data_IF_088412168565
#
_entry.id   IF_088412168565
#
_cell.length_a   1.000
_cell.length_b   1.000
_cell.length_c   1.000
_cell.angle_alpha   90.00
_cell.angle_beta   90.00
_cell.angle_gamma   90.00
#
_symmetry.space_group_name_H-M   'P 1'
#
loop_
_entity.id
_entity.type
_entity.pdbx_description
1 polymer ?
#
# COMPACT_ATOMS: atom_id res chain seq x y z
N UNK A 1 21.34 65.96 36.76
CA UNK A 1 20.35 65.44 36.30
C UNK A 1 20.73 64.65 35.47
N UNK A 2 20.88 63.35 35.00
CA UNK A 2 21.21 62.20 34.32
C UNK A 2 19.91 61.48 34.11
N UNK A 3 19.50 61.15 32.83
CA UNK A 3 18.65 60.47 32.61
C UNK A 3 19.19 59.10 32.33
N UNK A 4 19.08 57.94 33.03
CA UNK A 4 19.63 56.82 32.60
C UNK A 4 18.30 55.73 31.69
N UNK A 5 18.59 55.88 30.41
CA UNK A 5 17.83 54.87 29.50
C UNK A 5 17.43 53.68 30.25
N UNK A 6 15.86 53.16 30.63
CA UNK A 6 15.90 51.94 30.75
C UNK A 6 15.33 51.25 29.65
N UNK A 7 15.72 49.90 29.38
CA UNK A 7 14.76 48.97 29.36
C UNK A 7 14.40 48.26 27.78
N UNK A 8 14.60 48.51 26.74
CA UNK A 8 14.28 48.33 25.83
C UNK A 8 15.03 47.60 24.73
N UNK A 9 16.60 46.93 25.11
CA UNK A 9 17.65 46.60 24.54
C UNK A 9 17.18 45.17 24.14
N UNK A 10 16.63 44.30 24.75
CA UNK A 10 16.24 42.81 24.41
C UNK A 10 15.23 42.35 23.58
N UNK A 11 14.07 43.62 23.33
CA UNK A 11 13.52 43.13 22.49
C UNK A 11 13.17 43.43 21.16
N UNK A 12 14.11 44.88 21.18
CA UNK A 12 14.57 45.45 19.70
C UNK A 12 15.65 44.30 18.92
N UNK A 13 16.52 43.66 20.16
CA UNK A 13 17.17 42.20 19.51
C UNK A 13 16.83 41.45 19.19
N UNK A 14 15.97 40.67 19.65
CA UNK A 14 14.75 39.89 19.57
C UNK A 14 14.07 39.95 18.07
N UNK A 15 13.40 41.03 17.87
CA UNK A 15 12.83 41.24 16.88
C UNK A 15 13.84 41.37 15.48
N UNK A 16 14.69 42.00 16.05
CA UNK A 16 15.99 41.85 14.72
C UNK A 16 16.49 40.24 14.33
N UNK A 17 16.42 39.11 15.42
CA UNK A 17 16.80 38.25 15.37
C UNK A 17 15.71 37.65 14.33
N UNK A 18 14.48 37.91 15.17
CA UNK A 18 12.89 36.41 14.23
C UNK A 18 13.14 37.37 12.51
N UNK A 19 13.50 38.91 12.51
CA UNK A 19 13.29 39.06 11.27
C UNK A 19 14.76 38.52 10.39
N UNK A 20 15.50 38.16 10.92
CA UNK A 20 16.79 37.85 9.76
C UNK A 20 16.44 36.16 9.80
N UNK A 21 15.66 35.98 10.99
CA UNK A 21 15.60 34.07 10.67
C UNK A 21 14.49 33.80 9.84
N UNK A 22 13.11 35.16 9.14
CA UNK A 22 12.18 34.88 8.47
C UNK A 22 12.72 34.99 7.00
N UNK A 23 13.92 36.06 6.75
CA UNK A 23 14.41 36.71 5.26
C UNK A 23 15.00 35.41 4.93
N UNK A 24 16.23 34.51 5.96
CA UNK A 24 16.52 32.66 5.94
C UNK A 24 15.93 31.74 5.31
N UNK A 25 14.76 31.99 5.79
CA UNK A 25 14.20 30.60 5.58
C UNK A 25 13.31 31.53 4.48
N UNK A 26 12.83 32.13 3.83
CA UNK A 26 11.96 32.58 2.72
C UNK A 26 12.56 32.55 1.55
N UNK A 27 14.35 33.18 1.94
CA UNK A 27 14.40 33.28 0.37
C UNK A 27 14.93 32.59 -0.38
N UNK A 28 14.72 31.04 -0.10
CA UNK A 28 15.29 29.78 -1.03
C UNK A 28 13.53 29.47 -1.72
N UNK A 29 12.48 30.08 -0.83
CA UNK A 29 11.53 29.83 -1.92
C UNK A 29 10.67 30.46 -2.73
N UNK A 30 11.18 31.72 -2.93
CA UNK A 30 11.18 32.70 -3.52
C UNK A 30 11.94 32.50 -4.75
N UNK A 31 13.33 31.20 -5.06
CA UNK A 31 13.75 31.40 -5.73
C UNK A 31 13.60 30.33 -6.51
N UNK A 32 12.64 29.48 -6.63
CA UNK A 32 11.94 28.14 -6.93
C UNK A 32 10.98 29.03 -8.00
N UNK A 33 11.97 28.79 -9.11
CA UNK A 33 11.46 28.72 -10.29
C UNK A 33 10.38 27.14 -10.63
N UNK A 34 8.95 27.36 -11.67
CA UNK A 34 8.44 26.51 -12.18
C UNK A 34 9.38 25.58 -12.48
N UNK A 35 9.93 24.54 -12.51
CA UNK A 35 10.74 23.29 -13.50
C UNK A 35 9.23 23.12 -14.76
N UNK A 36 10.32 24.12 -15.56
CA UNK A 36 9.14 23.64 -16.74
C UNK A 36 9.15 21.92 -16.95
N UNK A 37 7.70 21.72 -17.08
CA UNK A 37 7.40 20.10 -17.05
C UNK A 37 7.97 20.41 -18.38
N UNK A 38 8.73 19.13 -18.43
CA UNK A 38 8.95 18.61 -19.88
C UNK A 38 8.07 17.74 -20.98
N UNK A 39 7.43 17.73 -21.63
CA UNK A 39 6.19 17.20 -21.49
C UNK A 39 6.49 15.60 -21.92
N UNK A 40 5.44 14.92 -21.56
CA UNK A 40 5.47 13.51 -21.70
C UNK A 40 5.32 13.44 -23.25
N UNK A 41 6.42 13.15 -24.12
CA UNK A 41 6.23 12.45 -25.23
C UNK A 41 5.55 11.62 -25.14
N UNK A 42 4.09 11.13 -25.43
CA UNK A 42 3.88 9.84 -25.63
C UNK A 42 4.10 8.67 -26.81
N UNK A 43 5.03 8.34 -26.18
CA UNK A 43 5.57 7.31 -27.83
C UNK A 43 3.70 6.46 -28.02
N UNK A 44 3.93 6.44 -29.12
CA UNK A 44 2.42 5.66 -30.11
C UNK A 44 3.30 3.90 -29.90
N UNK A 45 2.70 3.15 -28.89
CA UNK A 45 3.24 1.73 -28.81
C UNK A 45 3.20 1.19 -30.19
N UNK A 46 5.08 0.85 -30.18
CA UNK A 46 5.35 0.48 -31.97
C UNK A 46 4.29 -0.75 -32.29
N UNK A 47 3.46 -0.42 -33.53
CA UNK A 47 2.91 -1.93 -33.86
C UNK A 47 3.58 -2.47 -34.56
N UNK A 48 3.96 -3.81 -33.79
CA UNK A 48 4.24 -5.05 -34.15
C UNK A 48 3.45 -5.62 -35.23
N UNK A 49 3.59 -5.42 -36.49
CA UNK A 49 2.83 -6.65 -37.04
C UNK A 49 3.41 -8.38 -37.02
N UNK A 50 1.95 -8.31 -36.39
CA UNK A 50 2.04 -10.10 -35.87
C UNK A 50 1.90 -10.43 -37.10
N UNK A 51 3.44 -11.67 -37.24
CA UNK A 51 3.52 -12.31 -38.22
C UNK A 51 2.55 -13.63 -37.60
N UNK A 52 1.94 -14.29 -38.56
CA UNK A 52 0.69 -15.53 -38.37
C UNK A 52 1.55 -16.67 -37.81
N UNK A 53 1.71 -16.50 -36.55
CA UNK A 53 1.95 -17.83 -35.63
C UNK A 53 0.56 -18.94 -35.51
N UNK A 54 1.08 -19.89 -34.87
CA UNK A 54 -0.22 -21.14 -35.15
C UNK A 54 -1.40 -20.32 -33.63
N UNK A 55 -1.68 -19.10 -33.58
CA UNK A 55 -2.52 -18.39 -32.25
C UNK A 55 -3.55 -17.94 -33.31
N UNK A 56 -4.45 -19.19 -33.83
CA UNK A 56 -5.71 -18.14 -34.73
C UNK A 56 -5.95 -17.37 -33.58
N UNK A 57 -6.62 -16.22 -34.55
CA UNK A 57 -7.03 -14.98 -34.11
C UNK A 57 -8.77 -15.07 -33.57
N UNK A 58 -8.84 -16.59 -33.72
CA UNK A 58 -10.41 -16.33 -33.76
C UNK A 58 -10.86 -17.36 -31.73
N UNK A 59 -10.18 -16.85 -31.11
CA UNK A 59 -11.01 -17.01 -29.89
C UNK A 59 -10.98 -16.09 -29.41
N UNK A 60 -12.16 -15.83 -29.30
CA UNK A 60 -13.31 -14.38 -29.00
C UNK A 60 -12.97 -14.35 -27.46
N UNK A 61 -11.78 -13.77 -27.07
CA UNK A 61 -12.03 -13.32 -25.74
C UNK A 61 -12.70 -12.97 -25.17
N UNK A 62 -14.00 -13.88 -24.54
CA UNK A 62 -15.32 -13.85 -23.82
C UNK A 62 -15.07 -12.42 -22.34
N UNK A 63 -13.82 -13.21 -21.90
CA UNK A 63 -13.28 -12.19 -20.58
C UNK A 63 -11.80 -12.20 -20.71
N UNK A 64 -11.25 -11.05 -21.39
CA UNK A 64 -9.86 -11.02 -21.33
C UNK A 64 -8.98 -10.49 -20.03
N UNK A 65 -9.88 -10.40 -18.70
CA UNK A 65 -9.20 -10.02 -17.90
C UNK A 65 -10.18 -11.63 -16.65
N UNK A 66 -10.68 -12.36 -16.74
CA UNK A 66 -10.63 -13.46 -16.65
C UNK A 66 -9.31 -13.78 -16.01
N UNK A 67 -8.57 -14.59 -14.88
CA UNK A 67 -7.65 -15.02 -14.22
C UNK A 67 -8.35 -16.13 -14.26
N UNK A 68 -7.04 -17.53 -14.17
CA UNK A 68 -6.96 -18.55 -14.16
C UNK A 68 -7.99 -19.31 -13.27
N UNK A 69 -8.76 -20.33 -13.60
CA UNK A 69 -9.42 -20.88 -12.42
C UNK A 69 -8.92 -22.56 -11.94
N UNK A 70 -8.63 -22.64 -10.48
CA UNK A 70 -7.71 -23.61 -9.78
C UNK A 70 -8.89 -24.58 -10.56
N UNK A 71 -7.78 -26.13 -10.90
CA UNK A 71 -8.08 -27.27 -11.30
C UNK A 71 -8.98 -27.82 -10.95
N UNK A 72 -9.76 -27.12 -9.61
CA UNK A 72 -11.17 -27.99 -8.80
C UNK A 72 -10.15 -28.93 -7.87
N UNK A 73 -9.07 -29.21 -7.27
CA UNK A 73 -8.53 -30.23 -6.53
C UNK A 73 -8.10 -29.15 -5.45
N UNK A 74 -8.80 -29.70 -4.23
CA UNK A 74 -8.75 -29.07 -3.05
C UNK A 74 -7.51 -29.74 -2.06
N UNK A 75 -6.28 -29.52 -1.78
CA UNK A 75 -5.21 -30.18 -1.18
C UNK A 75 -5.73 -30.16 0.90
N UNK A 76 -4.69 -30.52 1.59
CA UNK A 76 -4.89 -30.47 2.35
C UNK A 76 -5.43 -29.56 3.48
N UNK A 77 -4.73 -28.43 3.20
CA UNK A 77 -4.56 -27.43 3.43
C UNK A 77 -6.29 -26.94 3.55
N UNK A 78 -6.91 -26.50 2.44
CA UNK A 78 -8.19 -26.34 2.35
C UNK A 78 -9.07 -27.36 3.31
N UNK A 79 -8.54 -28.42 3.08
CA UNK A 79 -9.52 -29.46 4.32
C UNK A 79 -9.61 -28.90 5.39
N UNK A 80 -8.02 -28.29 6.23
CA UNK A 80 -7.92 -27.96 7.06
C UNK A 80 -8.60 -26.36 7.78
N UNK A 81 -8.53 -25.87 6.94
CA UNK A 81 -9.58 -24.26 7.14
C UNK A 81 -10.99 -24.73 7.10
N UNK A 82 -11.39 -25.80 6.11
CA UNK A 82 -12.59 -25.84 6.21
C UNK A 82 -13.28 -26.68 7.66
N UNK A 83 -12.51 -27.38 8.22
CA UNK A 83 -13.05 -27.96 9.03
C UNK A 83 -12.59 -27.41 10.63
N UNK A 84 -11.99 -26.18 10.23
CA UNK A 84 -11.87 -24.94 11.45
C UNK A 84 -12.92 -24.14 11.25
N UNK A 85 -13.11 -24.14 10.41
CA UNK A 85 -14.44 -22.95 9.82
C UNK A 85 -14.02 -21.31 9.63
N UNK A 86 -12.51 -21.18 9.63
CA UNK A 86 -11.77 -19.93 9.67
C UNK A 86 -11.13 -20.12 9.05
N UNK A 87 -10.52 -18.87 8.47
CA UNK A 87 -9.20 -18.41 7.58
C UNK A 87 -8.12 -17.88 8.65
N UNK A 88 -7.13 -18.60 9.00
CA UNK A 88 -6.01 -17.82 9.62
C UNK A 88 -4.98 -17.03 8.83
N UNK A 89 -5.51 -15.83 8.37
CA UNK A 89 -4.87 -14.66 7.44
C UNK A 89 -3.34 -13.80 7.99
N UNK A 90 -2.49 -13.96 7.94
CA UNK A 90 -1.39 -13.20 8.42
C UNK A 90 -1.44 -11.57 7.38
N UNK A 91 -1.77 -10.51 7.67
CA UNK A 91 -1.93 -9.37 7.18
C UNK A 91 -1.08 -8.53 7.86
N UNK A 92 -0.79 -7.04 7.31
CA UNK A 92 0.01 -5.88 7.75
C UNK A 92 -1.06 -4.74 8.49
N UNK A 93 -0.85 -4.67 9.17
CA UNK A 93 -1.76 -2.95 9.56
C UNK A 93 -1.04 -1.80 9.41
N UNK A 94 -0.33 -1.56 8.63
CA UNK A 94 0.79 -0.27 9.18
C UNK A 94 0.64 0.39 7.45
N UNK A 95 0.55 -0.50 5.92
CA UNK A 95 0.63 -0.16 4.69
C UNK A 95 -0.26 0.42 3.70
N UNK A 96 -0.77 1.59 4.11
CA UNK A 96 -2.26 2.43 3.75
C UNK A 96 -2.48 2.06 2.36
N UNK A 97 -3.43 1.44 2.08
CA UNK A 97 -4.17 0.91 0.51
C UNK A 97 -3.87 -0.19 0.34
N UNK A 98 -3.42 -1.00 1.28
CA UNK A 98 -3.13 -2.47 1.05
C UNK A 98 -3.50 -3.12 2.75
N UNK A 99 -2.83 -3.71 3.50
CA UNK A 99 -3.20 -3.32 4.61
C UNK A 99 -2.60 -2.68 5.54
N UNK A 100 -3.94 -2.32 6.02
CA UNK A 100 -4.00 -1.26 7.44
C UNK A 100 -4.89 -1.03 8.07
N UNK A 101 -4.98 -0.36 9.80
CA UNK A 101 -6.05 -0.30 10.60
C UNK A 101 -6.37 1.17 10.19
N UNK A 102 -8.00 1.51 9.83
CA UNK A 102 -8.73 2.21 9.44
C UNK A 102 -8.57 3.37 10.50
N UNK A 103 -7.93 4.67 10.67
CA UNK A 103 -8.29 5.46 11.67
C UNK A 103 -9.58 5.60 12.54
N UNK A 104 -10.40 5.75 11.42
CA UNK A 104 -12.10 6.36 11.17
C UNK A 104 -12.81 5.12 12.36
N UNK A 105 -12.75 4.15 11.92
CA UNK A 105 -13.23 2.81 12.76
C UNK A 105 -12.09 1.54 13.60
N UNK A 106 -11.34 1.65 13.00
CA UNK A 106 -10.67 0.74 13.92
C UNK A 106 -10.40 -0.32 13.10
N UNK A 107 -10.62 -0.57 12.08
CA UNK A 107 -10.92 -1.70 11.41
C UNK A 107 -9.44 -2.00 10.06
N UNK A 108 -9.60 -2.94 10.20
CA UNK A 108 -8.22 -3.82 9.28
C UNK A 108 -9.19 -3.60 7.43
N UNK A 109 -8.25 -2.29 6.77
CA UNK A 109 -9.19 -2.41 5.38
C UNK A 109 -7.45 -2.01 4.33
N UNK A 110 -7.91 -2.11 3.03
CA UNK A 110 -7.42 -2.32 1.70
C UNK A 110 -7.35 -3.58 1.39
N UNK A 111 -6.65 -3.74 -0.18
CA UNK A 111 -6.28 -4.44 -0.87
C UNK A 111 -6.10 -5.97 -0.01
N UNK A 112 -5.09 -6.25 0.60
CA UNK A 112 -5.18 -7.10 1.33
C UNK A 112 -5.88 -8.20 1.88
N UNK A 113 -6.53 -6.98 2.77
CA UNK A 113 -7.76 -7.39 3.44
C UNK A 113 -9.22 -7.70 2.51
N UNK A 114 -9.35 -7.52 1.35
CA UNK A 114 -10.27 -7.44 0.21
C UNK A 114 -10.15 -8.87 -0.30
N UNK A 115 -8.52 -8.90 -0.24
CA UNK A 115 -8.43 -10.13 -1.15
C UNK A 115 -8.43 -11.29 0.05
N UNK A 116 -8.07 -11.18 1.11
CA UNK A 116 -8.05 -12.44 2.45
C UNK A 116 -9.94 -12.59 2.26
N UNK A 117 -10.63 -11.64 2.11
CA UNK A 117 -12.20 -12.41 2.49
C UNK A 117 -12.58 -12.61 1.23
N UNK A 118 -12.24 -12.29 -0.12
CA UNK A 118 -12.35 -12.86 -1.48
C UNK A 118 -12.26 -14.16 -1.05
N UNK A 119 -11.06 -15.23 -0.58
CA UNK A 119 -9.98 -16.23 -0.38
C UNK A 119 -11.34 -17.09 0.49
N UNK A 120 -11.42 -16.10 1.87
CA UNK A 120 -12.47 -16.74 2.59
C UNK A 120 -13.91 -17.15 2.33
N UNK A 121 -14.70 -16.07 1.30
CA UNK A 121 -15.80 -16.40 0.74
C UNK A 121 -15.62 -17.57 -0.17
N UNK A 122 -14.62 -17.65 -1.04
CA UNK A 122 -14.44 -18.75 -1.57
C UNK A 122 -14.20 -20.14 -1.09
N UNK A 123 -13.51 -20.36 -0.05
CA UNK A 123 -13.50 -21.77 0.33
C UNK A 123 -14.36 -21.74 1.72
N UNK A 124 -14.82 -20.87 2.44
CA UNK A 124 -15.60 -21.22 3.16
C UNK A 124 -17.11 -20.51 3.64
N UNK A 125 -17.60 -19.67 1.75
CA UNK A 125 -18.77 -19.32 1.69
C UNK A 125 -19.12 -18.47 2.87
N UNK A 126 -18.68 -17.63 3.58
CA UNK A 126 -18.18 -16.48 4.36
C UNK A 126 -17.18 -15.69 4.21
N UNK A 127 -17.08 -14.23 3.91
CA UNK A 127 -16.08 -13.80 3.77
C UNK A 127 -15.88 -12.79 4.64
N UNK A 128 -16.57 -13.11 6.47
CA UNK A 128 -15.81 -12.54 7.50
C UNK A 128 -15.95 -14.14 8.32
N UNK A 129 -15.16 -15.27 7.92
CA UNK A 129 -14.99 -16.06 8.42
C UNK A 129 -13.26 -16.25 8.63
N UNK A 130 -12.73 -15.00 8.98
CA UNK A 130 -11.41 -14.97 9.05
C UNK A 130 -10.81 -14.41 10.46
N UNK A 131 -9.61 -15.23 10.78
CA UNK A 131 -8.97 -14.63 11.61
C UNK A 131 -7.30 -13.82 11.30
N UNK A 132 -7.52 -12.48 11.47
CA UNK A 132 -6.71 -11.59 11.24
C UNK A 132 -5.04 -11.74 12.03
N UNK A 133 -4.35 -12.11 11.37
CA UNK A 133 -2.60 -12.02 12.45
C UNK A 133 -1.90 -11.03 11.70
N UNK A 134 -1.89 -9.76 12.71
CA UNK A 134 -0.77 -8.81 11.96
C UNK A 134 0.97 -9.28 12.27
N UNK A 135 1.14 -9.50 11.17
CA UNK A 135 3.25 -10.17 11.24
C UNK A 135 3.73 -9.19 10.31
N UNK A 136 5.01 -8.64 11.07
CA UNK A 136 5.58 -7.81 10.46
C UNK A 136 6.67 -8.81 9.42
N UNK A 137 6.83 -7.85 8.82
CA UNK A 137 7.94 -8.94 7.59
C UNK A 137 9.03 -9.65 7.65
N UNK A 138 9.61 -9.58 8.95
CA UNK A 138 10.51 -10.49 8.92
C UNK A 138 9.94 -11.99 9.69
N UNK A 139 8.36 -11.87 9.95
CA UNK A 139 7.72 -13.28 10.66
C UNK A 139 6.91 -13.97 9.27
N UNK A 140 6.73 -13.12 8.15
CA UNK A 140 5.46 -14.07 7.36
C UNK A 140 6.41 -15.38 6.55
N UNK A 141 7.51 -15.59 6.22
CA UNK A 141 8.03 -17.06 6.05
C UNK A 141 7.71 -18.07 7.51
N UNK A 142 8.12 -17.46 8.30
CA UNK A 142 8.25 -18.85 9.76
C UNK A 142 6.77 -18.61 10.21
N UNK A 143 5.85 -17.87 10.49
CA UNK A 143 4.34 -18.27 10.30
C UNK A 143 3.92 -18.86 9.44
N UNK A 144 4.35 -19.04 8.70
CA UNK A 144 3.85 -20.06 7.40
C UNK A 144 4.25 -21.51 7.85
N UNK A 145 5.61 -21.12 8.00
CA UNK A 145 6.40 -23.30 8.25
C UNK A 145 5.58 -23.25 9.93
N UNK A 146 5.67 -22.38 11.05
CA UNK A 146 4.94 -23.04 12.05
C UNK A 146 3.67 -23.41 12.04
N UNK A 147 2.89 -23.24 11.04
CA UNK A 147 1.21 -23.23 10.97
C UNK A 147 0.52 -22.26 11.93
N UNK A 148 1.15 -21.16 12.50
CA UNK A 148 0.63 -20.17 12.75
C UNK A 148 -0.54 -19.02 12.17
N UNK A 149 -0.33 -18.87 10.75
CA UNK A 149 -1.72 -19.29 9.97
C UNK A 149 -1.68 -20.15 8.69
N UNK A 150 -2.55 -19.80 8.20
CA UNK A 150 -2.88 -20.69 6.65
C UNK A 150 -2.38 -19.89 5.44
N UNK A 151 -2.32 -18.38 5.47
CA UNK A 151 -1.94 -18.01 4.55
C UNK A 151 -1.55 -16.53 4.63
N UNK A 152 -0.26 -15.82 4.06
CA UNK A 152 -0.16 -14.57 4.41
C UNK A 152 -0.56 -13.88 3.14
N UNK A 153 -1.09 -12.63 3.25
CA UNK A 153 -1.35 -11.75 2.64
C UNK A 153 -0.66 -10.42 2.39
N UNK A 154 0.24 -10.18 1.85
CA UNK A 154 1.07 -9.31 2.32
C UNK A 154 2.12 -8.90 1.34
N UNK A 155 2.45 -7.79 0.73
CA UNK A 155 3.59 -7.30 -0.70
C UNK A 155 4.98 -8.29 0.10
N UNK A 156 5.17 -8.92 -1.13
CA UNK A 156 7.04 -9.58 -0.71
C UNK A 156 7.75 -9.64 -1.93
N UNK A 157 8.60 -9.41 -1.87
CA UNK A 157 9.42 -9.49 -3.20
C UNK A 157 10.20 -11.03 -3.26
N UNK A 158 10.42 -11.49 -4.38
CA UNK A 158 11.56 -13.04 -4.90
C UNK A 158 12.60 -12.57 -4.99
#
# INVERSE_FOLDING_TARGET
>A
MAARLRGWGGVSAMAAACAVTAAAVLLPLAQAAPEGGHPAVVREPASVAAAPGPWSLTDTCQDPEASLRPNGVDGPAIERIRKAGKLVAGVDQNSFKWGYRNPVDGRLDGFDIALVKAIAKDILGDENAVIYRAIPTSQRVPALQDGRVDVVVRTMTI
#
